data_IF_119035291636
#
_entry.id   IF_119035291636
#
_cell.length_a   1.000
_cell.length_b   1.000
_cell.length_c   1.000
_cell.angle_alpha   90.00
_cell.angle_beta   90.00
_cell.angle_gamma   90.00
#
_symmetry.space_group_name_H-M   'P 1'
#
loop_
_entity.id
_entity.type
_entity.pdbx_description
1 polymer ?
#
# COMPACT_ATOMS: atom_id res chain seq x y z
N UNK A 1 -6.99 15.32 8.18
CA UNK A 1 -7.01 15.63 6.39
C UNK A 1 -7.84 15.41 5.74
N UNK A 2 -8.94 16.93 5.19
CA UNK A 2 -10.15 16.33 3.99
C UNK A 2 -9.80 15.41 2.82
N UNK A 3 -10.78 15.36 2.32
CA UNK A 3 -10.59 14.49 0.86
C UNK A 3 -9.58 15.52 -0.43
N UNK A 4 -10.35 16.47 -0.44
CA UNK A 4 -9.35 17.77 -1.10
C UNK A 4 -7.83 17.86 -0.68
N UNK A 5 -7.58 18.38 0.33
CA UNK A 5 -6.32 18.27 0.83
C UNK A 5 -5.28 16.65 0.62
N UNK A 6 -5.51 15.95 0.70
CA UNK A 6 -5.05 14.86 0.47
C UNK A 6 -5.00 14.31 -1.55
N UNK A 7 -6.02 14.92 -1.84
CA UNK A 7 -5.64 14.84 -3.36
C UNK A 7 -4.96 15.96 -3.89
N UNK A 8 -4.66 16.82 -3.28
CA UNK A 8 -3.26 17.88 -3.49
C UNK A 8 -2.03 17.51 -3.08
N UNK A 9 -2.12 17.30 -2.12
CA UNK A 9 -1.15 16.64 -1.45
C UNK A 9 -0.09 15.42 -2.40
N UNK A 10 -1.40 14.54 -2.92
CA UNK A 10 -0.54 13.58 -3.64
C UNK A 10 -0.65 13.59 -5.36
N UNK A 11 -0.96 14.70 -5.55
CA UNK A 11 -1.13 14.86 -6.90
C UNK A 11 -2.06 13.63 -7.33
N UNK A 12 -3.00 13.15 -7.11
CA UNK A 12 -3.72 11.92 -7.54
C UNK A 12 -5.35 12.95 -7.81
N UNK A 13 -6.12 12.57 -8.51
CA UNK A 13 -7.66 12.94 -8.95
C UNK A 13 -8.50 13.22 -8.06
N UNK A 14 -9.23 13.36 -7.32
CA UNK A 14 -10.38 13.54 -6.20
C UNK A 14 -11.13 12.72 -6.30
N UNK A 15 -11.74 12.19 -7.22
CA UNK A 15 -12.23 10.92 -7.43
C UNK A 15 -11.91 9.65 -7.12
N UNK A 16 -10.52 9.69 -7.61
CA UNK A 16 -9.59 8.36 -7.38
C UNK A 16 -8.99 8.45 -6.13
N UNK A 17 -8.49 9.25 -5.31
CA UNK A 17 -8.90 9.57 -4.12
C UNK A 17 -9.34 9.25 -2.99
N UNK A 18 -11.00 9.50 -3.54
CA UNK A 18 -11.99 9.03 -2.63
C UNK A 18 -12.35 8.02 -2.72
N UNK A 19 -11.75 6.86 -3.87
CA UNK A 19 -12.04 5.61 -3.70
C UNK A 19 -11.19 4.85 -2.78
N UNK A 20 -9.72 5.13 -2.64
CA UNK A 20 -8.80 4.40 -2.33
C UNK A 20 -9.08 4.92 -0.81
N UNK A 21 -9.26 5.82 -0.28
CA UNK A 21 -9.53 6.28 0.91
C UNK A 21 -10.46 5.50 1.56
N UNK A 22 -11.81 5.41 0.45
CA UNK A 22 -12.69 4.58 1.29
C UNK A 22 -12.61 2.79 1.59
N UNK A 23 -11.83 2.75 0.29
CA UNK A 23 -11.27 1.11 0.70
C UNK A 23 -10.53 1.15 1.99
N UNK A 24 -9.72 1.94 2.47
CA UNK A 24 -8.73 2.15 3.38
C UNK A 24 -9.42 2.00 4.54
N UNK A 25 -10.71 2.98 4.48
CA UNK A 25 -11.37 2.81 5.74
C UNK A 25 -11.86 2.22 6.19
N UNK A 26 -12.79 0.82 4.52
CA UNK A 26 -13.58 -0.05 5.30
C UNK A 26 -13.04 -1.28 5.77
N UNK A 27 -11.24 -0.81 5.68
CA UNK A 27 -10.77 -2.39 5.87
C UNK A 27 -9.87 -1.54 6.87
N UNK A 28 -10.18 -0.87 8.30
CA UNK A 28 -10.16 -0.41 9.03
C UNK A 28 -8.64 0.34 8.96
N UNK A 29 -7.76 0.61 8.42
CA UNK A 29 -6.30 1.04 8.10
C UNK A 29 -6.16 2.95 8.50
N UNK A 30 -6.92 3.33 8.27
CA UNK A 30 -7.51 5.10 8.07
C UNK A 30 -8.94 5.18 8.81
N UNK A 31 -8.94 6.27 9.52
CA UNK A 31 -10.03 6.31 10.16
C UNK A 31 -10.78 7.88 9.42
N UNK A 32 -11.91 8.08 9.74
CA UNK A 32 -12.66 8.92 8.89
C UNK A 32 -14.30 9.54 9.92
N UNK A 33 -13.17 10.78 9.65
CA UNK A 33 -14.58 11.49 10.44
C UNK A 33 -15.32 12.81 10.25
N UNK A 34 -16.33 12.67 10.24
CA UNK A 34 -17.69 13.01 9.82
C UNK A 34 -18.13 14.72 10.17
N UNK A 35 -18.11 15.77 9.74
CA UNK A 35 -18.85 16.78 9.76
C UNK A 35 -17.87 18.03 9.97
N UNK A 36 -17.70 19.37 9.64
CA UNK A 36 -16.86 20.18 9.77
C UNK A 36 -15.66 20.09 10.80
N UNK A 37 -14.15 20.03 10.30
CA UNK A 37 -13.05 19.60 10.46
C UNK A 37 -12.31 18.17 10.73
N UNK A 38 -13.60 17.39 10.17
CA UNK A 38 -13.44 16.43 10.00
C UNK A 38 -12.53 15.65 8.32
N UNK A 39 -12.63 14.45 7.93
CA UNK A 39 -11.74 13.78 7.31
C UNK A 39 -11.22 12.64 7.17
N UNK A 40 -9.90 12.93 6.94
CA UNK A 40 -9.24 11.24 7.30
C UNK A 40 -8.28 11.39 7.92
N UNK A 41 -7.58 10.54 8.60
CA UNK A 41 -5.93 10.85 10.03
C UNK A 41 -6.08 9.08 9.80
N UNK A 42 -4.84 8.96 10.13
CA UNK A 42 -3.74 7.94 10.67
C UNK A 42 -2.89 8.10 11.82
N UNK A 43 -3.69 8.00 13.39
CA UNK A 43 -2.71 8.51 14.47
C UNK A 43 -1.53 7.36 14.51
N UNK A 44 -0.10 8.05 15.28
CA UNK A 44 0.54 7.13 15.21
C UNK A 44 0.48 6.02 15.66
N UNK A 45 -0.60 5.46 16.39
CA UNK A 45 -0.42 3.89 17.35
C UNK A 45 -1.09 3.31 15.84
N UNK A 46 -2.38 3.60 15.27
CA UNK A 46 -2.61 2.88 14.45
C UNK A 46 -1.42 2.67 13.05
N UNK A 47 -0.81 3.93 12.59
CA UNK A 47 0.74 3.99 11.44
C UNK A 47 1.52 2.97 11.74
N UNK A 48 1.73 2.59 13.40
CA UNK A 48 2.40 1.51 13.79
C UNK A 48 1.96 -0.34 13.72
N UNK A 49 1.00 -0.15 13.65
CA UNK A 49 -0.13 -1.90 13.40
C UNK A 49 0.14 -1.65 12.26
N UNK A 50 -0.10 -0.83 11.09
CA UNK A 50 -0.48 -0.77 9.66
C UNK A 50 0.50 -0.88 8.70
N UNK A 51 0.72 -2.31 8.16
CA UNK A 51 1.71 -2.75 7.61
C UNK A 51 1.48 -2.18 5.89
N UNK A 52 3.07 -2.40 4.98
CA UNK A 52 2.48 -1.97 3.81
C UNK A 52 1.43 -3.14 2.95
N UNK A 53 1.58 -4.18 3.22
CA UNK A 53 1.35 -5.28 2.76
C UNK A 53 -0.08 -5.10 2.92
N UNK A 54 -1.00 -4.58 4.23
CA UNK A 54 -2.59 -4.57 4.20
C UNK A 54 -3.05 -3.33 3.30
N UNK A 55 -2.06 -2.41 2.76
CA UNK A 55 -2.55 -1.27 1.83
C UNK A 55 -2.66 -2.14 0.90
N UNK A 56 -1.49 -2.86 0.12
CA UNK A 56 -1.36 -3.69 -1.02
C UNK A 56 -2.67 -4.62 -1.20
N UNK A 57 -2.97 -5.26 0.28
CA UNK A 57 -3.60 -6.18 -0.25
C UNK A 57 -5.56 -5.89 -0.07
N UNK A 58 -5.37 -4.51 0.35
CA UNK A 58 -6.64 -4.13 0.63
C UNK A 58 -7.37 -3.03 -0.84
N UNK A 59 -6.09 -2.63 -1.42
CA UNK A 59 -6.04 -1.92 -3.09
C UNK A 59 -6.22 -2.92 -4.10
N UNK A 60 -5.41 -3.47 -3.99
CA UNK A 60 -4.56 -4.34 -5.42
C UNK A 60 -4.56 -6.17 -5.07
N UNK A 61 -5.17 -6.44 -3.77
CA UNK A 61 -5.30 -7.86 -3.63
C UNK A 61 -3.98 -8.41 -3.39
N UNK A 62 -4.04 -9.84 -3.72
CA UNK A 62 -2.65 -10.77 -3.66
C UNK A 62 -1.90 -10.82 -5.01
N UNK A 63 -2.45 -10.54 -6.10
CA UNK A 63 -2.11 -10.77 -7.67
C UNK A 63 -0.37 -10.08 -7.73
N UNK A 64 0.03 -9.49 -6.74
CA UNK A 64 1.55 -8.93 -6.71
C UNK A 64 2.19 -10.35 -6.02
N UNK A 65 1.67 -11.33 -5.37
CA UNK A 65 2.78 -12.46 -4.87
C UNK A 65 2.15 -13.32 -5.65
N UNK A 66 1.40 -13.37 -6.72
CA UNK A 66 0.69 -15.02 -7.21
C UNK A 66 1.11 -14.74 -8.89
N UNK A 67 0.98 -13.59 -9.24
CA UNK A 67 1.13 -13.71 -10.63
C UNK A 67 2.57 -13.80 -11.12
N UNK A 68 2.54 -13.96 -12.95
CA UNK A 68 3.69 -14.63 -13.20
C UNK A 68 4.87 -13.70 -13.81
N UNK A 69 5.70 -13.49 -13.96
CA UNK A 69 6.67 -12.43 -13.99
C UNK A 69 7.10 -11.90 -15.29
N UNK A 70 6.06 -12.87 -16.30
CA UNK A 70 6.69 -12.97 -17.51
C UNK A 70 5.12 -12.48 -18.03
N UNK A 71 3.80 -12.40 -17.27
CA UNK A 71 2.36 -11.64 -17.51
C UNK A 71 1.73 -13.04 -18.18
N UNK A 72 2.30 -14.01 -17.60
CA UNK A 72 1.76 -15.20 -18.44
C UNK A 72 0.47 -16.13 -17.65
N UNK A 73 -0.99 -16.24 -18.29
CA UNK A 73 -2.25 -16.39 -17.56
C UNK A 73 -2.33 -16.92 -16.20
N UNK A 74 -1.15 -17.82 -15.77
CA UNK A 74 -0.78 -18.93 -14.67
C UNK A 74 0.25 -19.00 -14.27
N UNK A 75 1.08 -18.96 -13.19
CA UNK A 75 2.13 -19.06 -12.14
C UNK A 75 1.75 -21.03 -11.93
N UNK A 76 2.39 -21.49 -12.44
CA UNK A 76 2.30 -23.12 -12.12
C UNK A 76 3.74 -23.46 -11.64
N UNK A 77 3.65 -24.21 -10.22
CA UNK A 77 4.80 -24.59 -10.65
C UNK A 77 5.28 -26.13 -11.20
N UNK A 78 4.41 -26.95 -11.56
CA UNK A 78 4.55 -28.16 -12.64
C UNK A 78 4.70 -27.81 -13.79
N UNK A 79 4.50 -26.76 -14.11
CA UNK A 79 5.01 -26.21 -15.56
C UNK A 79 5.01 -24.90 -15.58
N UNK A 80 6.67 -24.39 -14.84
CA UNK A 80 7.36 -23.01 -14.76
C UNK A 80 7.99 -22.52 -15.58
N UNK A 81 7.67 -21.14 -15.84
CA UNK A 81 8.18 -20.39 -16.78
C UNK A 81 9.90 -20.42 -16.59
N UNK A 82 10.18 -20.13 -17.42
CA UNK A 82 11.80 -19.51 -17.41
C UNK A 82 12.07 -18.71 -16.66
N UNK A 83 11.47 -17.74 -15.58
CA UNK A 83 12.03 -17.12 -14.71
C UNK A 83 11.62 -17.42 -13.31
N UNK A 84 10.69 -18.88 -13.17
CA UNK A 84 9.43 -19.03 -12.01
C UNK A 84 10.43 -19.11 -10.80
N UNK A 85 11.82 -19.69 -10.73
CA UNK A 85 12.39 -20.01 -9.51
C UNK A 85 13.12 -18.55 -8.77
N UNK A 86 13.78 -17.94 -10.12
CA UNK A 86 14.37 -16.53 -9.60
C UNK A 86 13.23 -15.56 -9.40
N UNK A 87 12.05 -15.26 -9.89
CA UNK A 87 11.55 -14.51 -10.07
C UNK A 87 10.28 -14.99 -8.27
N UNK A 88 10.62 -15.88 -7.65
CA UNK A 88 9.75 -16.80 -6.89
C UNK A 88 10.59 -15.75 -5.69
N UNK A 89 11.79 -16.46 -5.72
CA UNK A 89 12.65 -15.58 -4.56
C UNK A 89 12.52 -13.60 -5.01
N UNK A 90 12.75 -13.20 -5.80
CA UNK A 90 12.16 -11.72 -5.83
C UNK A 90 10.93 -11.68 -5.19
N UNK A 91 10.02 -12.20 -5.33
CA UNK A 91 8.50 -12.09 -5.04
C UNK A 91 8.62 -12.23 -3.57
N UNK A 92 9.29 -13.18 -2.64
CA UNK A 92 9.31 -13.75 -1.26
C UNK A 92 9.76 -12.58 -0.76
N UNK A 93 10.94 -11.82 -1.21
CA UNK A 93 11.80 -10.77 -0.66
C UNK A 93 11.05 -9.58 -0.55
N UNK A 94 9.98 -9.45 -1.43
CA UNK A 94 8.82 -8.18 -1.70
C UNK A 94 8.01 -8.24 -0.73
N UNK A 95 7.82 -9.24 -0.18
CA UNK A 95 6.82 -9.67 0.39
C UNK A 95 6.93 -9.77 1.88
N UNK A 96 8.00 -9.82 2.33
CA UNK A 96 8.89 -9.39 3.48
C UNK A 96 9.16 -8.16 3.74
N UNK A 97 9.76 -7.31 2.90
CA UNK A 97 9.37 -5.96 3.19
C UNK A 97 8.29 -5.49 3.42
N UNK A 98 6.93 -5.45 2.50
CA UNK A 98 6.02 -5.42 2.84
C UNK A 98 5.20 -5.21 3.92
N UNK A 99 5.73 -6.42 4.09
CA UNK A 99 5.08 -7.34 5.67
C UNK A 99 5.58 -6.58 7.41
N UNK A 100 6.92 -6.11 6.79
CA UNK A 100 7.43 -6.06 8.25
C UNK A 100 7.59 -4.34 7.77
N UNK A 101 7.59 -3.66 6.79
CA UNK A 101 7.64 -1.85 7.06
C UNK A 101 5.78 -1.92 7.05
N UNK A 102 6.00 -1.01 8.22
CA UNK A 102 4.70 -0.15 8.94
C UNK A 102 4.81 1.52 8.42
N UNK A 103 3.61 1.97 8.11
CA UNK A 103 3.56 3.27 7.74
C UNK A 103 4.45 4.13 8.63
N UNK A 104 3.87 4.00 9.90
CA UNK A 104 4.77 4.56 10.68
C UNK A 104 6.99 4.71 10.76
N UNK A 105 7.13 3.56 9.91
CA UNK A 105 8.73 3.36 9.48
C UNK A 105 8.48 4.43 7.99
N UNK A 106 8.03 4.63 7.44
CA UNK A 106 8.20 5.57 6.41
C UNK A 106 8.24 6.42 6.79
N UNK A 107 7.42 6.98 7.47
CA UNK A 107 7.19 8.65 8.25
C UNK A 107 8.05 9.23 8.70
N UNK A 108 8.75 7.96 9.49
CA UNK A 108 9.85 8.01 10.38
C UNK A 108 11.35 8.30 9.33
N UNK A 109 11.33 7.68 8.69
CA UNK A 109 12.67 7.79 7.45
C UNK A 109 12.29 9.45 6.23
N UNK A 110 11.20 9.54 6.05
CA UNK A 110 10.55 11.06 5.34
C UNK A 110 11.11 12.36 6.33
N UNK A 111 11.13 11.90 7.69
CA UNK A 111 11.56 13.19 8.79
C UNK A 111 13.10 13.08 8.81
N UNK A 112 13.40 11.82 9.18
CA UNK A 112 14.80 12.31 9.78
C UNK A 112 16.01 11.54 8.61
N UNK A 113 15.67 10.85 7.43
CA UNK A 113 16.07 10.16 6.47
C UNK A 113 16.65 11.38 5.60
N UNK A 114 16.08 12.37 5.07
CA UNK A 114 15.33 13.09 3.50
C UNK A 114 14.56 12.07 2.91
N UNK A 115 14.54 11.15 3.07
CA UNK A 115 13.52 9.96 1.92
C UNK A 115 12.34 10.72 1.68
N UNK A 116 11.60 10.77 0.04
CA UNK A 116 10.50 11.11 -0.28
C UNK A 116 9.83 10.46 -1.24
N UNK A 117 8.27 10.14 -1.12
CA UNK A 117 7.36 9.90 -1.68
C UNK A 117 6.87 10.64 -2.58
N UNK A 118 6.68 11.37 -2.75
CA UNK A 118 6.40 12.67 -3.97
C UNK A 118 7.84 13.52 -4.74
N UNK A 119 7.60 13.26 -5.76
CA UNK A 119 8.68 13.77 -6.95
C UNK A 119 7.91 14.97 -7.73
#
# INVERSE_FOLDING_TARGET
MNLKAVAKETAIPEAFTAKVLQQLVHAELVLSTKGPGGGFSMPAALARKVKLSHIVSTIDGDAIYKGCALGLPHCDAARPCALHDHFLKVREDLRRMLERTSVQDLVKDMKEGGAVLKR
#
